data_IF_638513830350
#
_entry.id   IF_638513830350
#
_cell.length_a   1.000
_cell.length_b   1.000
_cell.length_c   1.000
_cell.angle_alpha   90.00
_cell.angle_beta   90.00
_cell.angle_gamma   90.00
#
_symmetry.space_group_name_H-M   'P 1'
#
loop_
_entity.id
_entity.type
_entity.pdbx_description
1 polymer ?
#
# COMPACT_ATOMS: atom_id res chain seq x y z
N UNK A 1 17.79 -45.79 -24.74
CA UNK A 1 17.56 -44.41 -24.50
C UNK A 1 16.01 -43.93 -23.99
N UNK A 2 16.10 -43.57 -23.14
CA UNK A 2 14.93 -43.13 -22.07
C UNK A 2 15.24 -41.91 -21.37
N UNK A 3 14.39 -40.88 -21.84
CA UNK A 3 14.56 -39.37 -20.98
C UNK A 3 13.02 -39.72 -19.77
N UNK A 4 12.88 -39.53 -18.66
CA UNK A 4 11.88 -39.47 -18.01
C UNK A 4 11.14 -37.93 -18.34
N UNK A 5 9.76 -37.35 -18.34
CA UNK A 5 9.04 -36.57 -18.40
C UNK A 5 9.30 -35.53 -17.07
N UNK A 6 9.62 -34.91 -17.27
CA UNK A 6 9.75 -33.35 -16.08
C UNK A 6 7.92 -33.24 -15.35
N UNK A 7 8.06 -33.85 -14.47
CA UNK A 7 6.94 -33.44 -13.66
C UNK A 7 6.97 -31.86 -13.60
N UNK A 8 6.13 -31.29 -14.12
CA UNK A 8 5.74 -29.73 -14.18
C UNK A 8 4.98 -29.61 -12.61
N UNK A 9 5.79 -29.37 -11.66
CA UNK A 9 5.37 -28.66 -10.43
C UNK A 9 3.91 -27.10 -10.81
N UNK A 10 2.99 -27.83 -10.78
CA UNK A 10 1.55 -26.25 -11.34
C UNK A 10 2.02 -25.73 -9.76
N UNK A 11 2.74 -24.21 -10.10
CA UNK A 11 2.43 -23.34 -9.10
C UNK A 11 1.10 -22.76 -9.35
N UNK A 12 1.05 -22.66 -8.23
CA UNK A 12 -0.66 -22.68 -8.26
C UNK A 12 -0.44 -20.88 -7.63
N UNK A 13 -0.45 -19.98 -9.13
CA UNK A 13 -0.59 -18.68 -8.87
C UNK A 13 -1.78 -18.63 -8.30
N UNK A 14 -1.46 -17.95 -6.57
CA UNK A 14 -2.91 -16.94 -5.57
C UNK A 14 -2.49 -15.64 -6.65
N UNK A 15 -4.06 -15.80 -7.64
CA UNK A 15 -4.61 -14.87 -8.41
C UNK A 15 -4.99 -13.51 -7.74
N UNK A 16 -4.39 -13.28 -6.41
CA UNK A 16 -5.19 -12.23 -5.32
C UNK A 16 -4.13 -11.33 -4.95
N UNK A 17 -2.73 -11.42 -5.54
CA UNK A 17 -1.32 -10.45 -5.58
C UNK A 17 -1.83 -9.56 -7.20
N UNK A 18 -1.98 -8.17 -6.78
CA UNK A 18 -1.51 -7.57 -7.90
C UNK A 18 -0.15 -7.28 -8.60
N UNK A 19 -0.18 -7.50 -10.00
CA UNK A 19 1.74 -7.88 -10.51
C UNK A 19 2.44 -6.38 -9.69
N UNK A 20 3.35 -6.78 -9.01
CA UNK A 20 4.50 -6.03 -8.61
C UNK A 20 4.87 -4.86 -9.80
N UNK A 21 4.04 -3.79 -10.23
CA UNK A 21 4.18 -2.67 -10.78
C UNK A 21 4.91 -1.93 -9.50
N UNK A 22 6.87 -1.79 -10.09
CA UNK A 22 7.21 -0.21 -9.65
C UNK A 22 6.61 0.75 -8.95
N UNK A 23 6.39 0.82 -7.11
CA UNK A 23 5.59 1.93 -6.46
C UNK A 23 5.60 3.23 -7.77
N UNK A 24 6.71 3.63 -8.26
CA UNK A 24 6.90 5.24 -9.30
C UNK A 24 6.40 4.86 -10.61
N UNK A 25 5.78 4.24 -10.96
CA UNK A 25 5.20 3.76 -12.66
C UNK A 25 3.95 5.05 -12.56
N UNK A 26 3.64 5.69 -11.61
CA UNK A 26 2.29 7.06 -11.69
C UNK A 26 3.23 8.09 -11.58
N UNK A 27 2.87 9.17 -12.18
CA UNK A 27 3.27 10.71 -11.66
C UNK A 27 3.04 10.75 -10.45
N UNK A 28 1.44 10.34 -9.74
CA UNK A 28 1.36 10.84 -8.49
C UNK A 28 2.22 10.18 -7.46
N UNK A 29 2.48 8.89 -8.11
CA UNK A 29 3.31 8.35 -7.04
C UNK A 29 4.70 8.67 -6.80
N UNK A 30 5.25 9.27 -7.98
CA UNK A 30 6.75 10.27 -8.20
C UNK A 30 6.71 11.02 -7.46
N UNK A 31 5.37 11.61 -6.86
CA UNK A 31 5.42 13.02 -6.43
C UNK A 31 5.42 12.54 -5.24
N UNK A 32 4.54 11.81 -4.66
CA UNK A 32 4.42 11.68 -3.24
C UNK A 32 5.36 10.80 -2.39
N UNK A 33 6.49 10.03 -3.26
CA UNK A 33 7.82 10.47 -2.91
C UNK A 33 9.12 11.20 -2.87
N UNK A 34 8.76 12.39 -4.04
CA UNK A 34 9.73 13.15 -3.80
C UNK A 34 8.96 14.23 -2.33
N UNK A 35 7.74 14.12 -2.13
CA UNK A 35 7.56 15.13 -1.08
C UNK A 35 8.09 14.27 0.30
N UNK A 36 7.92 12.79 0.57
CA UNK A 36 8.36 11.98 1.50
C UNK A 36 9.72 12.36 1.66
N UNK A 37 10.68 12.63 0.59
CA UNK A 37 11.97 12.55 0.72
C UNK A 37 12.24 13.76 1.03
N UNK A 38 11.69 14.93 0.73
CA UNK A 38 11.72 16.39 1.25
C UNK A 38 11.31 16.51 2.85
N UNK A 39 10.45 15.73 3.35
CA UNK A 39 10.09 15.75 4.78
C UNK A 39 10.95 14.79 5.33
N UNK A 40 12.13 14.25 5.06
CA UNK A 40 12.94 13.01 5.63
C UNK A 40 12.42 12.12 6.18
N UNK A 41 11.45 11.73 5.41
CA UNK A 41 10.42 10.17 5.69
C UNK A 41 10.89 9.02 4.99
N UNK A 42 10.77 8.06 5.16
CA UNK A 42 11.19 6.77 4.39
C UNK A 42 10.36 6.40 3.42
N UNK A 43 10.44 6.27 2.47
CA UNK A 43 9.74 5.20 1.06
C UNK A 43 8.56 4.84 1.26
N UNK A 44 9.35 3.92 2.38
CA UNK A 44 8.72 2.35 2.93
C UNK A 44 8.29 2.19 4.31
N UNK A 45 7.70 1.11 4.82
CA UNK A 45 7.46 0.90 6.07
C UNK A 45 7.57 -0.70 6.41
N UNK A 46 8.67 -0.79 7.00
CA UNK A 46 9.20 -1.95 6.88
C UNK A 46 8.69 -3.10 8.18
N UNK A 47 8.34 -2.22 9.26
CA UNK A 47 7.75 -3.17 10.26
C UNK A 47 6.10 -4.12 9.55
N UNK A 48 6.59 -5.14 9.75
CA UNK A 48 5.61 -6.04 9.40
C UNK A 48 4.07 -5.93 10.43
N UNK A 49 4.10 -5.58 11.26
CA UNK A 49 2.92 -4.90 12.42
C UNK A 49 2.11 -4.28 12.04
N UNK A 50 3.14 -2.57 11.30
CA UNK A 50 2.48 -1.48 10.93
C UNK A 50 1.74 -1.70 9.47
N UNK A 51 2.53 -2.83 8.83
CA UNK A 51 1.38 -2.77 7.40
C UNK A 51 0.53 -3.83 7.80
N UNK A 52 0.41 -4.44 8.53
CA UNK A 52 -0.97 -5.71 9.03
C UNK A 52 -1.76 -4.32 9.53
N UNK A 53 -1.42 -3.35 10.40
CA UNK A 53 -2.30 -2.42 10.88
C UNK A 53 -3.03 -1.19 9.43
N UNK A 54 -1.91 -0.94 8.62
CA UNK A 54 -2.18 -0.19 7.81
C UNK A 54 -3.09 -0.97 6.70
N UNK A 55 -2.62 -2.41 6.66
CA UNK A 55 -3.79 -2.82 5.66
C UNK A 55 -5.05 -2.99 6.25
N UNK A 56 -5.47 -3.32 7.53
CA UNK A 56 -6.45 -2.76 7.95
C UNK A 56 -7.61 -2.08 8.00
N UNK A 57 -6.89 -0.99 8.13
CA UNK A 57 -7.32 0.41 7.78
C UNK A 57 -8.04 0.90 6.82
N UNK A 58 -7.34 0.70 5.71
CA UNK A 58 -7.37 0.68 4.58
C UNK A 58 -8.52 -0.28 3.90
N UNK A 59 -8.74 -1.47 4.40
CA UNK A 59 -9.77 -2.40 3.72
C UNK A 59 -11.21 -2.58 4.85
N UNK A 60 -10.81 -1.30 5.83
CA UNK A 60 -11.70 -1.64 6.70
C UNK A 60 -13.00 -0.55 6.00
N UNK A 61 -14.42 -0.97 6.02
CA UNK A 61 -15.19 -0.43 5.55
C UNK A 61 -15.60 1.37 6.43
N UNK A 62 -15.88 2.36 5.66
CA UNK A 62 -15.89 3.73 5.68
C UNK A 62 -17.25 3.43 6.81
N UNK A 63 -17.06 4.55 7.81
CA UNK A 63 -17.93 4.82 8.32
C UNK A 63 -18.49 5.50 7.84
N UNK A 64 -20.21 5.49 7.88
CA UNK A 64 -21.02 5.99 6.50
C UNK A 64 -21.29 7.16 7.91
N UNK A 65 -20.85 7.17 9.75
CA UNK A 65 -21.44 8.26 10.06
C UNK A 65 -20.25 9.19 9.85
N UNK A 66 -20.27 10.24 8.97
CA UNK A 66 -19.46 11.73 8.67
C UNK A 66 -19.23 12.50 9.84
N UNK A 67 -18.69 12.08 10.84
CA UNK A 67 -18.84 13.11 12.27
C UNK A 67 -17.75 14.56 11.24
N UNK A 68 -18.53 15.54 10.93
CA UNK A 68 -18.24 16.86 10.55
C UNK A 68 -17.36 17.20 11.76
N UNK A 69 -16.28 17.57 11.66
CA UNK A 69 -15.04 17.79 12.49
C UNK A 69 -15.21 19.36 12.59
N UNK A 70 -15.88 19.84 14.17
CA UNK A 70 -16.41 21.73 13.98
C UNK A 70 -14.97 22.11 13.95
N UNK A 71 -14.98 22.85 12.73
CA UNK A 71 -14.29 23.72 12.85
C UNK A 71 -13.52 24.87 13.84
N UNK A 72 -12.50 24.58 14.77
CA UNK A 72 -11.90 25.35 15.67
C UNK A 72 -11.54 26.48 15.19
N UNK A 73 -12.74 27.46 15.45
CA UNK A 73 -12.22 29.04 14.77
C UNK A 73 -11.24 29.42 15.94
N UNK A 74 -10.00 29.33 14.98
CA UNK A 74 -8.61 30.10 15.79
C UNK A 74 -9.10 31.18 16.40
N UNK A 75 -7.93 32.02 17.38
CA UNK A 75 -8.59 33.31 18.52
C UNK A 75 -7.97 34.51 17.11
N UNK A 76 -9.15 35.16 17.17
CA UNK A 76 -9.19 36.75 16.58
C UNK A 76 -7.82 37.36 16.97
N UNK A 77 -6.97 37.97 16.08
CA UNK A 77 -6.11 38.82 16.59
C UNK A 77 -6.16 39.81 17.55
#
# INVERSE_FOLDING_TARGET
>A
MSTPAASVSAVIADRSAPPSQPADSTLGARLAAASRQTQGLPSTVDDPAVLAELRGLCTAPRPTKRTLAKMRKGPAP
#
